data_IF_844780843218
#
_entry.id   IF_844780843218
#
_cell.length_a   1.000
_cell.length_b   1.000
_cell.length_c   1.000
_cell.angle_alpha   90.00
_cell.angle_beta   90.00
_cell.angle_gamma   90.00
#
_symmetry.space_group_name_H-M   'P 1'
#
loop_
_entity.id
_entity.type
_entity.pdbx_description
1 polymer ?
#
# COMPACT_ATOMS: atom_id res chain seq x y z
N UNK A 1 24.67 -3.65 -13.36
CA UNK A 1 24.99 -5.56 -13.56
C UNK A 1 23.22 -5.88 -13.09
N UNK A 2 22.34 -5.33 -12.62
CA UNK A 2 21.37 -6.27 -12.45
C UNK A 2 20.43 -6.13 -13.55
N UNK A 3 20.22 -4.92 -14.25
CA UNK A 3 19.61 -4.88 -15.12
C UNK A 3 19.95 -5.76 -16.82
N UNK A 4 21.22 -5.79 -16.58
CA UNK A 4 22.29 -6.23 -17.79
C UNK A 4 21.71 -7.77 -17.21
N UNK A 5 21.59 -8.76 -16.09
CA UNK A 5 21.31 -9.70 -15.79
C UNK A 5 19.88 -10.25 -16.09
N UNK A 6 18.78 -9.46 -15.70
CA UNK A 6 17.59 -9.65 -16.17
C UNK A 6 17.25 -9.35 -17.56
N UNK A 7 18.08 -8.46 -18.44
CA UNK A 7 18.33 -8.63 -20.16
C UNK A 7 18.91 -10.21 -20.89
N UNK A 8 19.58 -10.27 -19.86
CA UNK A 8 20.54 -11.55 -19.88
C UNK A 8 19.45 -12.77 -19.47
N UNK A 9 19.15 -12.72 -18.89
CA UNK A 9 17.95 -13.75 -18.31
C UNK A 9 16.48 -13.78 -19.31
N UNK A 10 16.11 -12.47 -19.68
CA UNK A 10 15.40 -12.73 -20.44
C UNK A 10 15.52 -12.87 -21.96
N UNK A 11 16.73 -12.94 -22.05
CA UNK A 11 17.59 -12.83 -23.58
C UNK A 11 17.81 -14.78 -23.66
N UNK A 12 18.48 -15.36 -22.24
CA UNK A 12 18.03 -16.46 -22.40
C UNK A 12 17.26 -17.38 -22.14
N UNK A 13 15.98 -16.94 -22.09
CA UNK A 13 14.54 -17.50 -21.85
C UNK A 13 14.50 -17.66 -23.35
N UNK A 14 14.65 -16.85 -24.37
CA UNK A 14 14.18 -16.01 -25.58
C UNK A 14 14.92 -17.23 -26.22
N UNK A 15 16.39 -17.40 -25.89
CA UNK A 15 17.49 -18.39 -26.63
C UNK A 15 16.73 -19.78 -27.07
N UNK A 16 15.80 -20.45 -25.43
CA UNK A 16 15.45 -21.64 -25.79
C UNK A 16 14.01 -21.89 -26.18
N UNK A 17 13.75 -20.89 -26.65
CA UNK A 17 12.29 -20.84 -27.66
C UNK A 17 12.60 -21.09 -29.45
N UNK A 18 11.69 -22.25 -30.02
CA UNK A 18 12.57 -22.66 -31.35
C UNK A 18 12.66 -21.08 -32.26
N UNK A 19 13.51 -21.26 -33.05
CA UNK A 19 13.73 -20.42 -34.14
C UNK A 19 12.23 -19.80 -35.19
N UNK A 20 11.39 -20.81 -34.80
CA UNK A 20 10.16 -20.07 -35.11
C UNK A 20 9.45 -18.90 -34.47
N UNK A 21 9.57 -18.63 -33.10
CA UNK A 21 9.46 -17.61 -32.68
C UNK A 21 9.83 -16.06 -33.67
N UNK A 22 8.87 -15.44 -34.03
CA UNK A 22 9.39 -14.37 -34.97
C UNK A 22 9.55 -13.22 -33.70
N UNK A 23 10.88 -12.87 -33.04
CA UNK A 23 11.97 -11.72 -32.08
C UNK A 23 11.21 -11.03 -32.58
N UNK A 24 10.87 -10.56 -34.00
CA UNK A 24 10.58 -9.17 -34.78
C UNK A 24 8.55 -9.28 -34.68
N UNK A 25 8.05 -9.84 -33.74
CA UNK A 25 6.80 -9.57 -33.46
C UNK A 25 6.74 -9.38 -31.66
N UNK A 26 7.78 -10.04 -30.90
CA UNK A 26 7.88 -9.47 -29.51
C UNK A 26 8.28 -8.88 -28.84
N UNK A 27 9.18 -7.86 -29.96
CA UNK A 27 10.06 -6.69 -28.99
C UNK A 27 8.64 -5.64 -29.14
N UNK A 28 7.81 -5.44 -30.35
CA UNK A 28 7.17 -4.41 -30.45
C UNK A 28 5.90 -4.65 -29.20
N UNK A 29 5.54 -6.02 -29.81
CA UNK A 29 4.23 -6.13 -28.58
C UNK A 29 4.79 -5.82 -27.03
N UNK A 30 6.06 -6.41 -26.96
CA UNK A 30 6.36 -5.90 -25.32
C UNK A 30 6.39 -4.27 -25.26
N UNK A 31 6.99 -3.37 -26.10
CA UNK A 31 7.03 -2.32 -25.89
C UNK A 31 5.57 -1.56 -26.08
N UNK A 32 4.68 -1.96 -26.89
CA UNK A 32 3.35 -1.30 -27.00
C UNK A 32 2.79 -1.96 -25.57
N UNK A 33 3.53 -3.19 -25.02
CA UNK A 33 2.46 -3.21 -23.65
C UNK A 33 3.26 -2.95 -22.54
N UNK A 34 4.29 -1.63 -22.33
CA UNK A 34 5.01 -1.20 -21.82
C UNK A 34 4.31 0.18 -21.81
N UNK A 35 4.06 0.61 -23.18
CA UNK A 35 3.54 1.89 -23.73
C UNK A 35 2.14 2.49 -22.93
N UNK A 36 1.21 1.02 -22.78
CA UNK A 36 -0.28 0.59 -22.93
C UNK A 36 0.11 1.01 -21.11
N UNK A 37 0.44 0.16 -20.15
CA UNK A 37 0.69 -0.13 -18.81
C UNK A 37 1.18 1.09 -18.44
N UNK A 38 2.28 1.85 -18.94
CA UNK A 38 2.44 3.62 -18.63
C UNK A 38 1.23 4.54 -18.85
N UNK A 39 0.70 4.33 -19.76
CA UNK A 39 -0.32 5.22 -20.06
C UNK A 39 -2.07 5.16 -19.20
N UNK A 40 -1.66 3.93 -19.05
CA UNK A 40 -2.92 3.40 -17.88
C UNK A 40 -2.53 4.24 -16.44
N UNK A 41 -1.04 4.09 -16.00
CA UNK A 41 -1.37 4.48 -14.76
C UNK A 41 -0.96 6.24 -14.81
N UNK A 42 -0.63 6.76 -15.86
CA UNK A 42 -1.10 8.03 -16.14
C UNK A 42 -2.46 9.01 -16.68
N UNK A 43 -3.07 7.25 -16.53
CA UNK A 43 -4.55 7.90 -17.48
C UNK A 43 -5.81 8.33 -16.03
N UNK A 44 -5.15 8.49 -14.69
CA UNK A 44 -6.15 8.82 -13.56
C UNK A 44 -5.52 9.39 -13.05
N UNK A 45 -4.17 10.55 -13.27
CA UNK A 45 -3.44 11.28 -12.38
C UNK A 45 -3.36 12.61 -13.07
N UNK A 46 -3.32 13.61 -12.25
CA UNK A 46 -3.13 15.20 -12.98
C UNK A 46 -4.23 15.82 -13.98
N UNK A 47 -5.22 14.96 -14.26
CA UNK A 47 -6.00 15.22 -15.33
C UNK A 47 -6.91 16.84 -15.01
N UNK A 48 -7.37 17.47 -13.76
CA UNK A 48 -8.28 18.12 -13.75
C UNK A 48 -7.05 19.05 -13.80
N UNK A 49 -7.43 20.53 -13.48
CA UNK A 49 -6.92 22.07 -12.78
C UNK A 49 -6.82 22.25 -11.68
N UNK A 50 -5.76 22.27 -10.60
CA UNK A 50 -6.10 22.47 -9.32
C UNK A 50 -7.69 23.94 -9.31
N UNK A 51 -8.17 23.45 -7.98
CA UNK A 51 -9.02 23.99 -7.28
C UNK A 51 -8.63 25.29 -6.37
N UNK A 52 -9.08 26.28 -6.29
CA UNK A 52 -8.57 27.09 -5.08
C UNK A 52 -9.19 26.20 -3.48
N UNK A 53 -10.55 25.58 -3.99
CA UNK A 53 -10.96 24.66 -2.52
C UNK A 53 -11.77 24.04 -3.07
N UNK A 54 -12.13 23.16 -1.91
CA UNK A 54 -12.57 21.49 -1.96
C UNK A 54 -13.32 21.35 -0.73
N UNK A 55 -14.09 20.32 -1.06
CA UNK A 55 -14.90 19.94 0.15
C UNK A 55 -14.00 19.30 0.81
N UNK A 56 -13.84 18.00 0.68
CA UNK A 56 -12.21 17.21 1.32
C UNK A 56 -10.98 17.20 0.83
N UNK A 57 -10.23 17.18 1.62
CA UNK A 57 -8.61 16.91 0.98
C UNK A 57 -8.05 15.74 1.78
N UNK A 58 -7.38 14.93 0.74
CA UNK A 58 -7.20 13.75 1.30
C UNK A 58 -5.30 13.86 1.03
N UNK A 59 -4.84 13.94 2.06
CA UNK A 59 -3.32 13.71 2.26
C UNK A 59 -2.64 12.73 2.06
N UNK A 60 -1.76 12.00 0.83
CA UNK A 60 -1.29 11.03 0.85
C UNK A 60 -2.47 9.90 -0.12
N UNK A 61 -2.27 9.36 -1.55
CA UNK A 61 -2.83 8.77 -1.68
C UNK A 61 -1.88 6.54 -1.91
N UNK A 62 -2.03 6.77 -0.31
CA UNK A 62 -1.41 5.54 0.24
C UNK A 62 -2.90 4.40 0.13
N UNK A 63 -2.96 3.12 0.77
CA UNK A 63 -3.90 2.37 1.31
C UNK A 63 -5.59 3.07 1.34
N UNK A 64 -5.10 3.90 2.40
CA UNK A 64 -6.39 4.27 3.14
C UNK A 64 -6.43 5.48 2.79
N UNK A 65 -6.08 6.50 1.67
CA UNK A 65 -6.30 7.52 0.81
C UNK A 65 -6.93 7.10 -0.08
N UNK A 66 -6.12 6.32 -0.73
CA UNK A 66 -6.69 5.50 -2.22
C UNK A 66 -8.29 5.59 -1.76
N UNK A 67 -8.83 4.68 -0.33
CA UNK A 67 -10.11 4.59 -0.48
C UNK A 67 -10.68 5.54 -0.01
N UNK A 68 -10.23 6.71 0.73
CA UNK A 68 -11.02 7.51 1.22
C UNK A 68 -11.85 8.40 -0.19
N UNK A 69 -10.73 8.91 -0.84
CA UNK A 69 -10.85 9.49 -2.27
C UNK A 69 -11.70 9.55 -2.99
N UNK A 70 -11.67 7.69 -3.25
CA UNK A 70 -12.79 6.94 -4.32
C UNK A 70 -13.89 6.89 -3.24
N UNK A 71 -14.50 6.74 -2.10
CA UNK A 71 -15.61 6.72 -1.21
C UNK A 71 -16.05 7.69 -1.19
N UNK A 72 -15.64 9.41 -0.85
CA UNK A 72 -16.24 10.53 -0.53
C UNK A 72 -16.57 10.96 -2.05
N UNK A 73 -15.78 10.57 -3.61
CA UNK A 73 -16.60 11.06 -4.87
C UNK A 73 -17.38 10.46 -5.21
N UNK A 74 -18.09 9.53 -4.47
CA UNK A 74 -19.13 9.00 -4.83
C UNK A 74 -20.53 9.59 -4.41
N UNK A 75 -20.39 10.89 -3.62
CA UNK A 75 -21.42 11.94 -3.79
C UNK A 75 -20.86 12.63 -4.49
N UNK A 76 -21.61 12.57 -5.41
CA UNK A 76 -21.56 13.60 -6.91
C UNK A 76 -21.64 15.12 -6.67
N UNK A 77 -21.85 15.53 -4.79
CA UNK A 77 -22.60 16.86 -4.70
C UNK A 77 -21.49 17.79 -4.01
N UNK A 78 -19.99 16.61 -3.76
CA UNK A 78 -18.77 17.14 -2.87
C UNK A 78 -17.68 17.04 -4.22
N UNK A 79 -16.52 18.02 -3.66
CA UNK A 79 -15.52 17.80 -4.56
C UNK A 79 -14.32 16.98 -3.52
N UNK A 80 -13.52 16.68 -3.71
CA UNK A 80 -12.74 15.67 -3.66
C UNK A 80 -11.38 16.25 -4.44
N UNK A 81 -10.23 16.16 -3.49
CA UNK A 81 -8.20 16.66 -3.55
C UNK A 81 -7.99 15.54 -3.49
N UNK A 82 -6.84 14.19 -4.08
CA UNK A 82 -6.00 13.95 -3.25
C UNK A 82 -4.90 14.06 -3.48
N UNK A 83 -4.05 14.48 -2.56
CA UNK A 83 -2.54 14.86 -2.95
C UNK A 83 -1.57 13.91 -2.26
N UNK A 84 -0.74 13.13 -3.61
CA UNK A 84 0.41 12.52 -3.17
C UNK A 84 1.61 12.99 -3.69
N UNK A 85 2.51 12.70 -2.39
CA UNK A 85 3.99 13.11 -2.58
C UNK A 85 5.00 12.54 -3.66
N UNK A 86 4.51 10.89 -3.96
CA UNK A 86 4.93 10.19 -5.02
C UNK A 86 4.87 10.55 -6.50
N UNK A 87 5.35 9.59 -7.08
CA UNK A 87 4.58 9.74 -8.64
C UNK A 87 3.60 8.95 -8.95
N UNK A 88 2.97 8.68 -10.05
CA UNK A 88 2.01 7.17 -10.50
C UNK A 88 2.73 6.13 -10.57
N UNK A 89 2.40 4.85 -10.46
CA UNK A 89 3.00 3.83 -10.53
C UNK A 89 3.45 3.46 -11.73
N UNK A 90 3.74 2.42 -11.50
CA UNK A 90 4.74 1.93 -12.91
C UNK A 90 4.95 0.24 -13.24
N UNK A 91 5.46 0.11 -14.52
CA UNK A 91 5.36 -1.15 -14.96
C UNK A 91 5.96 -2.43 -13.78
N UNK A 92 7.21 -1.38 -13.60
CA UNK A 92 7.89 -2.89 -12.79
C UNK A 92 7.36 -3.25 -11.35
N UNK A 93 6.36 -2.18 -11.12
CA UNK A 93 5.90 -2.44 -9.65
C UNK A 93 4.43 -2.99 -9.87
N UNK A 94 3.80 -3.35 -11.51
CA UNK A 94 2.74 -4.14 -11.06
C UNK A 94 3.65 -6.03 -11.33
N UNK A 95 4.50 -6.00 -11.41
CA UNK A 95 5.46 -7.17 -11.40
C UNK A 95 5.41 -7.51 -10.37
N UNK A 96 4.75 -8.98 -9.52
CA UNK A 96 4.57 -9.33 -8.12
C UNK A 96 6.10 -9.50 -7.67
N UNK A 97 6.58 -10.14 -8.32
CA UNK A 97 8.19 -10.78 -8.12
C UNK A 97 9.01 -9.46 -8.20
N UNK A 98 8.97 -8.33 -8.40
CA UNK A 98 9.83 -6.95 -8.22
C UNK A 98 9.85 -6.87 -7.02
N UNK A 99 8.55 -6.99 -5.94
CA UNK A 99 7.90 -6.25 -4.70
C UNK A 99 9.51 -6.21 -3.90
N UNK A 100 10.19 -6.64 -3.39
CA UNK A 100 11.98 -6.34 -2.81
C UNK A 100 12.82 -5.29 -3.22
N UNK A 101 12.93 -5.69 -4.78
CA UNK A 101 13.73 -5.15 -5.72
C UNK A 101 12.91 -3.38 -6.16
N UNK A 102 11.79 -3.41 -5.47
CA UNK A 102 11.54 -1.76 -5.72
C UNK A 102 11.68 -0.72 -4.30
N UNK A 103 12.23 -1.89 -3.61
CA UNK A 103 12.64 -1.14 -2.38
C UNK A 103 14.01 -0.26 -2.68
N UNK A 104 14.70 0.93 -2.14
CA UNK A 104 16.16 1.76 -2.41
C UNK A 104 15.51 2.19 -3.27
N UNK A 105 14.35 2.43 -3.91
CA UNK A 105 14.26 3.22 -5.95
C UNK A 105 13.64 4.15 -5.27
N UNK A 106 13.35 5.53 -6.13
CA UNK A 106 12.61 6.59 -6.47
C UNK A 106 11.17 6.63 -5.71
N UNK A 107 10.54 5.41 -5.63
CA UNK A 107 9.46 4.85 -5.36
C UNK A 107 8.82 5.15 -3.58
N UNK A 108 10.21 4.77 -3.22
CA UNK A 108 10.47 4.47 -1.34
C UNK A 108 10.84 5.58 -0.95
N UNK A 109 10.24 5.79 0.15
CA UNK A 109 10.37 7.06 1.23
C UNK A 109 12.47 6.59 1.39
N UNK A 110 12.29 5.59 2.02
CA UNK A 110 13.97 4.92 2.04
C UNK A 110 14.05 5.21 3.93
N UNK A 111 13.14 5.36 4.56
CA UNK A 111 13.56 5.72 5.96
C UNK A 111 14.37 4.68 6.76
N UNK A 112 15.80 5.14 7.62
CA UNK A 112 15.88 4.69 7.92
C UNK A 112 15.75 4.85 9.96
N UNK A 113 15.64 4.07 10.74
CA UNK A 113 15.16 3.78 12.19
C UNK A 113 16.40 4.51 12.53
N UNK A 114 16.30 5.57 14.09
CA UNK A 114 17.55 5.59 14.62
C UNK A 114 18.57 4.03 15.09
N UNK A 115 19.56 4.68 15.79
CA UNK A 115 20.24 3.22 16.04
C UNK A 115 19.29 2.60 16.89
N UNK A 116 19.11 0.72 16.74
CA UNK A 116 18.49 0.52 18.07
C UNK A 116 19.97 -0.10 19.24
N UNK A 117 19.05 0.08 20.17
CA UNK A 117 19.85 -0.51 21.65
C UNK A 117 19.76 -2.57 21.60
N UNK A 118 18.41 -2.69 21.33
CA UNK A 118 17.83 -4.06 22.10
C UNK A 118 17.88 -5.13 20.17
N UNK A 119 18.12 -4.29 19.49
CA UNK A 119 17.99 -5.22 17.59
C UNK A 119 18.50 -4.51 17.05
N UNK A 120 18.45 -5.42 15.95
CA UNK A 120 19.49 -4.87 14.25
C UNK A 120 20.98 -5.22 14.69
N UNK A 121 21.69 -6.17 15.78
CA UNK A 121 22.63 -6.34 15.84
C UNK A 121 23.66 -6.36 14.32
N UNK A 122 23.17 -7.34 13.80
CA UNK A 122 23.62 -7.27 12.46
C UNK A 122 23.36 -6.48 10.97
N UNK A 123 22.88 -5.54 11.84
CA UNK A 123 22.88 -4.39 10.63
C UNK A 123 23.76 -3.51 10.92
N UNK A 124 24.16 -2.38 9.93
CA UNK A 124 25.48 -1.46 9.47
C UNK A 124 24.54 -0.12 10.70
N UNK A 125 25.64 0.25 11.22
CA UNK A 125 25.14 1.21 12.21
C UNK A 125 23.96 0.76 12.82
N UNK A 126 23.65 -0.59 13.41
CA UNK A 126 22.31 -0.57 13.92
C UNK A 126 20.84 -0.16 13.68
N UNK A 127 20.78 0.27 12.25
CA UNK A 127 19.64 1.16 11.84
C UNK A 127 18.92 -0.02 11.00
N UNK A 128 17.41 0.06 11.14
CA UNK A 128 16.50 -0.58 10.34
C UNK A 128 16.44 -0.32 9.47
N UNK A 129 16.47 -0.48 7.95
CA UNK A 129 15.65 0.17 6.91
C UNK A 129 14.17 0.24 6.92
N UNK A 130 13.32 0.82 7.07
CA UNK A 130 12.18 1.18 6.84
C UNK A 130 11.69 1.75 5.51
N UNK A 131 11.06 0.43 4.16
CA UNK A 131 10.48 1.03 3.28
C UNK A 131 9.26 1.57 3.31
N UNK A 132 8.72 2.77 2.50
CA UNK A 132 7.48 3.23 2.74
C UNK A 132 7.21 3.52 1.23
N UNK A 133 6.12 3.56 0.56
CA UNK A 133 5.67 3.74 -0.76
C UNK A 133 5.59 5.30 -0.66
N UNK A 134 6.29 5.44 -1.97
CA UNK A 134 6.51 7.24 -2.36
C UNK A 134 6.22 7.00 -3.63
N UNK A 135 4.62 6.87 -3.40
CA UNK A 135 4.11 6.56 -5.10
C UNK A 135 2.65 6.74 -4.61
N UNK A 136 1.78 6.60 -5.57
CA UNK A 136 0.14 6.43 -5.92
C UNK A 136 0.19 5.24 -5.64
N UNK A 137 -1.10 4.80 -4.58
CA UNK A 137 -1.32 3.23 -4.01
C UNK A 137 -0.28 3.27 -2.67
N UNK A 138 0.37 3.99 -2.53
CA UNK A 138 1.83 3.98 -1.35
C UNK A 138 2.77 2.51 -1.19
N UNK A 139 2.31 2.11 -0.11
CA UNK A 139 3.07 0.95 0.49
C UNK A 139 2.18 -0.74 0.16
N UNK A 140 1.13 -0.53 -0.48
CA UNK A 140 0.32 -1.57 -1.22
C UNK A 140 1.59 -1.96 -2.75
N UNK A 141 1.82 -1.28 -3.39
CA UNK A 141 2.81 -0.76 -4.48
C UNK A 141 3.96 -1.68 -3.92
N UNK A 142 4.48 -1.67 -3.12
CA UNK A 142 5.75 -2.44 -2.77
C UNK A 142 5.85 -3.01 -1.75
N UNK A 143 4.83 -3.76 -1.45
CA UNK A 143 4.77 -4.80 -0.35
C UNK A 143 4.51 -5.86 -1.15
N UNK A 144 4.57 -7.50 -0.25
CA UNK A 144 4.55 -8.84 -0.92
C UNK A 144 3.29 -8.90 -1.38
N UNK A 145 1.84 -8.23 -1.57
CA UNK A 145 0.23 -8.72 -2.05
C UNK A 145 0.09 -9.37 -1.09
N UNK A 146 0.90 -9.95 0.59
CA UNK A 146 -0.20 -10.70 1.09
C UNK A 146 -1.57 -10.40 1.93
N UNK A 147 -2.47 -10.95 1.13
CA UNK A 147 -3.90 -10.32 1.79
C UNK A 147 -4.45 -11.45 3.28
N UNK A 148 -4.33 -10.75 4.14
CA UNK A 148 -4.72 -10.94 5.56
C UNK A 148 -5.79 -10.30 6.53
N UNK A 149 -6.24 -10.27 7.47
CA UNK A 149 -7.02 -9.62 8.37
C UNK A 149 -6.35 -10.12 9.42
N UNK A 150 -6.98 -8.98 10.89
CA UNK A 150 -6.01 -9.17 12.11
C UNK A 150 -7.51 -10.35 12.66
N UNK A 151 -7.24 -10.75 14.14
CA UNK A 151 -7.81 -11.40 14.54
C UNK A 151 -8.99 -10.69 15.13
N UNK A 152 -10.12 -11.33 15.23
CA UNK A 152 -11.54 -10.44 16.03
C UNK A 152 -11.28 -9.95 17.08
N UNK A 153 -10.38 -10.51 17.90
CA UNK A 153 -10.27 -10.30 19.23
C UNK A 153 -9.13 -8.57 19.42
N UNK A 154 -8.57 -8.51 18.26
CA UNK A 154 -7.78 -7.21 18.17
C UNK A 154 -8.70 -6.04 17.80
N UNK A 155 -9.75 -6.28 16.80
CA UNK A 155 -10.58 -5.03 17.13
C UNK A 155 -11.78 -4.85 17.91
N UNK A 156 -12.58 -5.91 18.88
CA UNK A 156 -13.14 -5.97 20.22
C UNK A 156 -12.44 -5.47 21.11
N UNK A 157 -11.32 -5.90 21.31
CA UNK A 157 -9.76 -4.84 22.08
C UNK A 157 -9.70 -3.44 21.85
N UNK A 158 -9.80 -2.88 20.81
CA UNK A 158 -9.76 -1.53 20.28
C UNK A 158 -11.32 -0.65 20.44
N UNK A 159 -12.07 -1.39 20.59
CA UNK A 159 -13.16 -0.87 21.39
C UNK A 159 -13.53 -1.06 22.24
N UNK A 160 -13.26 -1.81 23.08
CA UNK A 160 -13.36 -1.92 24.40
C UNK A 160 -12.03 -0.80 24.93
N UNK A 161 -11.14 -0.51 24.61
CA UNK A 161 -10.04 0.59 24.96
C UNK A 161 -10.64 2.13 24.59
N UNK A 162 -11.97 2.48 23.91
CA UNK A 162 -12.87 3.65 23.58
C UNK A 162 -12.80 3.68 21.96
N UNK A 163 -11.96 3.03 21.08
CA UNK A 163 -12.66 3.35 20.04
C UNK A 163 -14.14 3.00 19.49
N UNK A 164 -14.61 3.38 19.99
CA UNK A 164 -16.42 3.18 19.44
C UNK A 164 -16.49 2.73 18.41
N UNK A 165 -16.96 2.05 17.58
CA UNK A 165 -17.52 1.33 16.51
C UNK A 165 -16.38 0.59 15.59
N UNK A 166 -15.53 0.23 16.33
CA UNK A 166 -14.31 -0.35 15.79
C UNK A 166 -14.32 -1.93 16.48
N UNK A 167 -15.46 -2.42 16.64
CA UNK A 167 -15.47 -3.95 17.31
C UNK A 167 -15.50 -4.86 15.99
N UNK A 168 -15.12 -6.12 16.24
CA UNK A 168 -15.48 -6.76 14.62
C UNK A 168 -16.76 -6.96 14.10
N UNK A 169 -17.40 -6.80 15.16
CA UNK A 169 -19.17 -7.31 14.20
C UNK A 169 -19.33 -5.47 13.66
N UNK A 170 -18.70 -4.27 14.16
CA UNK A 170 -18.79 -3.46 13.43
C UNK A 170 -17.97 -2.94 11.79
N UNK A 171 -16.81 -3.87 12.11
CA UNK A 171 -15.79 -3.51 10.81
C UNK A 171 -16.15 -4.50 9.80
N UNK A 172 -16.45 -5.85 10.19
CA UNK A 172 -16.42 -6.89 9.41
C UNK A 172 -17.49 -6.92 8.12
N UNK A 173 -18.40 -5.90 8.22
CA UNK A 173 -18.85 -5.58 6.86
C UNK A 173 -18.30 -4.64 6.22
N UNK A 174 -17.34 -3.91 6.62
CA UNK A 174 -16.28 -3.26 5.48
C UNK A 174 -15.02 -4.05 5.08
N UNK A 175 -15.05 -5.19 5.98
CA UNK A 175 -13.78 -6.42 5.46
C UNK A 175 -14.63 -7.00 3.70
N UNK A 176 -15.79 -7.20 3.46
CA UNK A 176 -16.67 -7.92 3.01
C UNK A 176 -17.12 -7.20 2.20
N UNK A 177 -17.19 -5.77 2.25
CA UNK A 177 -17.30 -4.98 0.97
C UNK A 177 -15.89 -4.30 0.03
N UNK A 178 -14.76 -4.49 1.08
CA UNK A 178 -13.55 -4.34 0.57
C UNK A 178 -13.31 -5.63 -0.81
N UNK A 179 -13.72 -6.71 -0.53
CA UNK A 179 -13.23 -7.95 -0.92
C UNK A 179 -13.98 -8.63 -2.25
N UNK A 180 -13.00 -8.63 -3.27
CA UNK A 180 -13.99 -9.69 -4.12
C UNK A 180 -12.87 -10.65 -4.18
N UNK A 181 -13.11 -12.04 -3.04
CA UNK A 181 -12.42 -13.15 -3.47
C UNK A 181 -12.80 -14.15 -5.00
N UNK A 182 -11.92 -14.55 -5.27
CA UNK A 182 -11.95 -15.43 -6.53
C UNK A 182 -11.98 -16.72 -6.20
N UNK A 183 -12.08 -17.52 -4.73
CA UNK A 183 -11.74 -18.85 -4.67
C UNK A 183 -13.09 -19.17 -4.50
N UNK A 184 -13.62 -19.91 -5.03
CA UNK A 184 -14.71 -21.33 -4.65
C UNK A 184 -14.79 -22.15 -3.63
N UNK A 185 -13.56 -22.14 -3.13
CA UNK A 185 -14.20 -22.78 -1.65
C UNK A 185 -14.15 -21.81 -0.78
N UNK A 186 -13.77 -20.46 -1.26
CA UNK A 186 -14.36 -19.62 0.10
C UNK A 186 -15.09 -18.59 -0.05
N UNK A 187 -15.71 -18.42 -1.24
CA UNK A 187 -16.84 -18.01 -1.58
C UNK A 187 -18.13 -18.41 -1.23
N UNK A 188 -18.98 -18.34 -0.34
CA UNK A 188 -20.50 -18.57 -0.14
C UNK A 188 -20.07 -18.76 1.89
N UNK A 189 -19.18 -19.03 2.33
CA UNK A 189 -19.21 -19.51 3.88
C UNK A 189 -19.42 -18.38 4.35
N UNK A 190 -19.87 -17.13 3.88
CA UNK A 190 -20.70 -16.03 4.58
C UNK A 190 -19.43 -15.22 5.23
N UNK A 191 -17.97 -15.42 5.27
CA UNK A 191 -16.57 -14.19 5.45
C UNK A 191 -16.28 -13.61 4.49
N UNK A 192 -16.42 -14.21 3.13
CA UNK A 192 -15.70 -13.23 1.78
C UNK A 192 -16.51 -12.44 1.07
N UNK A 193 -16.71 -11.50 0.64
CA UNK A 193 -16.75 -10.60 -0.85
C UNK A 193 -16.24 -11.46 -1.83
N UNK A 194 -17.77 -11.08 -2.88
CA UNK A 194 -17.12 -11.21 -4.01
C UNK A 194 -17.43 -9.82 -5.16
N UNK A 195 -17.51 -8.43 -4.41
CA UNK A 195 -18.48 -7.55 -5.56
C UNK A 195 -17.34 -6.33 -5.11
N UNK A 196 -16.17 -6.32 -4.07
CA UNK A 196 -15.63 -5.33 -3.74
C UNK A 196 -14.30 -5.30 -4.60
N UNK A 197 -13.78 -3.50 -4.86
CA UNK A 197 -12.80 -3.51 -5.48
C UNK A 197 -11.26 -4.20 -5.09
N UNK A 198 -11.12 -4.72 -4.38
CA UNK A 198 -9.91 -5.40 -4.26
C UNK A 198 -10.48 -6.94 -4.37
N UNK A 199 -9.88 -7.07 -5.40
CA UNK A 199 -9.61 -8.69 -6.38
C UNK A 199 -8.53 -9.43 -5.33
N UNK A 200 -8.68 -10.51 -4.86
CA UNK A 200 -8.29 -11.73 -3.67
C UNK A 200 -8.31 -12.68 -4.39
N UNK A 201 -7.06 -13.29 -4.83
CA UNK A 201 -7.00 -14.45 -5.92
C UNK A 201 -6.34 -15.52 -4.69
N UNK A 202 -6.02 -17.16 -4.82
CA UNK A 202 -4.82 -18.10 -4.60
C UNK A 202 -3.74 -17.41 -5.49
N UNK A 203 -2.45 -18.16 -5.24
CA UNK A 203 -1.84 -18.51 -5.71
C UNK A 203 -1.66 -19.16 -7.01
N UNK A 204 -1.92 -18.49 -8.31
CA UNK A 204 -1.93 -19.24 -9.45
C UNK A 204 -0.78 -20.23 -9.91
N UNK A 205 0.11 -20.23 -8.95
CA UNK A 205 1.61 -20.90 -9.07
C UNK A 205 1.85 -21.61 -7.45
N UNK A 206 1.95 -22.59 -7.15
CA UNK A 206 2.20 -23.10 -5.75
C UNK A 206 3.43 -23.96 -5.81
N UNK A 207 4.41 -23.48 -5.26
CA UNK A 207 5.89 -24.54 -4.81
C UNK A 207 5.63 -25.57 -4.16
N UNK A 208 6.17 -26.78 -4.14
CA UNK A 208 5.60 -28.30 -3.34
C UNK A 208 6.50 -27.76 -1.81
N UNK A 209 7.28 -26.85 -1.57
CA UNK A 209 7.73 -26.61 -0.15
C UNK A 209 6.17 -25.92 0.54
N UNK A 210 5.67 -24.76 0.23
CA UNK A 210 4.73 -24.13 0.26
C UNK A 210 3.12 -25.18 0.74
N UNK A 211 3.19 -26.06 -0.35
CA UNK A 211 2.45 -26.90 -0.09
C UNK A 211 2.73 -28.50 0.96
N UNK A 212 4.06 -28.25 1.21
CA UNK A 212 4.56 -29.14 2.41
C UNK A 212 4.12 -28.23 3.88
N UNK A 213 4.65 -27.12 3.64
CA UNK A 213 4.51 -26.50 5.03
C UNK A 213 2.76 -26.10 5.40
N UNK A 214 1.83 -25.84 4.64
CA UNK A 214 0.44 -25.97 4.91
C UNK A 214 0.16 -27.25 5.35
N UNK A 215 0.24 -28.74 4.73
CA UNK A 215 0.20 -29.87 5.02
C UNK A 215 1.09 -30.51 6.45
N UNK A 216 1.95 -29.47 6.77
CA UNK A 216 2.62 -30.10 7.63
C UNK A 216 1.54 -29.47 9.70
N UNK A 217 0.75 -28.64 9.46
CA UNK A 217 0.06 -27.98 10.43
C UNK A 217 -0.63 -29.30 11.16
N UNK A 218 -1.90 -30.24 10.55
CA UNK A 218 -2.03 -31.24 11.36
C UNK A 218 -1.19 -31.91 12.47
N UNK A 219 -0.12 -32.37 11.78
CA UNK A 219 1.07 -32.71 12.69
C UNK A 219 1.63 -32.10 14.05
N UNK A 220 1.06 -30.59 13.91
CA UNK A 220 1.35 -29.35 15.20
C UNK A 220 -0.19 -29.46 15.88
N UNK A 221 -0.98 -30.15 15.58
CA UNK A 221 -2.43 -30.01 15.80
C UNK A 221 -3.18 -28.95 15.00
N UNK A 222 -3.24 -28.29 14.20
CA UNK A 222 -3.75 -27.36 13.89
C UNK A 222 -4.19 -27.74 12.32
N UNK A 223 -5.37 -26.96 11.75
CA UNK A 223 -6.40 -27.75 10.80
C UNK A 223 -5.80 -26.77 9.27
N UNK A 224 -6.01 -27.19 8.68
CA UNK A 224 -5.98 -26.90 7.67
C UNK A 224 -6.88 -25.82 7.20
N UNK A 225 -7.07 -24.64 6.84
CA UNK A 225 -8.01 -23.70 6.34
C UNK A 225 -7.99 -22.17 5.72
N UNK A 226 -8.87 -21.19 6.37
CA UNK A 226 -8.35 -19.93 5.90
C UNK A 226 -8.41 -19.25 7.24
N UNK A 227 -6.63 -18.27 7.37
CA UNK A 227 -6.87 -17.59 8.66
C UNK A 227 -7.76 -16.22 8.25
N UNK A 228 -8.44 -16.11 7.33
CA UNK A 228 -9.69 -15.18 6.87
C UNK A 228 -10.57 -15.76 7.36
N UNK A 229 -10.92 -16.94 7.71
CA UNK A 229 -12.27 -17.56 7.44
C UNK A 229 -13.26 -17.66 8.86
N UNK A 230 -13.56 -17.85 9.29
CA UNK A 230 -14.63 -18.56 10.83
C UNK A 230 -13.52 -18.58 12.05
N UNK A 231 -12.53 -19.80 11.37
CA UNK A 231 -11.35 -20.38 12.19
C UNK A 231 -9.90 -19.41 11.82
N UNK A 232 -9.60 -18.36 12.92
CA UNK A 232 -8.19 -17.75 12.26
C UNK A 232 -6.51 -18.36 12.79
N UNK A 233 -7.06 -19.55 13.54
CA UNK A 233 -5.76 -20.58 13.83
C UNK A 233 -5.43 -22.01 12.98
N UNK A 234 -5.00 -21.46 11.88
CA UNK A 234 -5.04 -22.19 10.33
C UNK A 234 -3.78 -22.61 9.82
N UNK A 235 -3.20 -23.64 9.28
CA UNK A 235 -2.56 -23.60 8.38
C UNK A 235 -3.37 -23.12 7.10
N UNK A 236 -2.69 -22.64 5.58
CA UNK A 236 -3.13 -21.96 4.87
C UNK A 236 -1.98 -21.99 3.93
N UNK A 237 -2.42 -21.61 2.55
CA UNK A 237 -1.57 -21.41 1.00
C UNK A 237 -1.95 -19.06 1.65
N UNK A 238 -1.42 -18.34 1.88
CA UNK A 238 -1.57 -17.59 1.42
C UNK A 238 -2.32 -16.21 0.09
N UNK A 239 -3.54 -15.99 0.26
CA UNK A 239 -4.12 -15.07 -0.55
C UNK A 239 -3.45 -14.12 -1.26
N UNK A 240 -3.25 -13.54 -2.21
CA UNK A 240 -2.73 -12.05 -2.72
C UNK A 240 -3.59 -11.23 -3.30
N UNK A 241 -3.68 -10.32 -3.09
CA UNK A 241 -4.24 -8.76 -3.73
C UNK A 241 -3.36 -8.87 -5.36
N UNK A 242 -3.51 -9.87 -6.33
CA UNK A 242 -3.15 -9.74 -8.00
C UNK A 242 -4.47 -9.98 -8.54
N UNK A 243 -4.55 -9.27 -9.76
CA UNK A 243 -5.01 -9.55 -10.62
C UNK A 243 -4.60 -9.87 -11.86
N UNK A 244 -5.21 -10.53 -12.98
CA UNK A 244 -4.53 -10.67 -13.90
C UNK A 244 -2.79 -11.51 -14.14
N UNK A 245 -2.46 -11.68 -12.88
CA UNK A 245 -0.93 -12.21 -12.88
C UNK A 245 -0.15 -10.57 -12.39
N UNK A 246 -0.74 -9.88 -12.14
CA UNK A 246 -0.43 -8.19 -12.04
C UNK A 246 -0.34 -7.82 -10.47
N UNK A 247 0.20 -7.43 -9.72
CA UNK A 247 -0.03 -6.86 -8.39
C UNK A 247 -1.43 -5.83 -8.31
N UNK A 248 -2.60 -6.08 -8.07
CA UNK A 248 -3.29 -5.03 -7.36
C UNK A 248 -3.10 -4.02 -6.53
N UNK A 249 -2.68 -2.96 -6.69
CA UNK A 249 -2.55 -1.97 -5.72
C UNK A 249 -4.03 -1.18 -5.01
N UNK A 250 -3.73 -0.64 -4.28
CA UNK A 250 -5.23 0.32 -3.32
C UNK A 250 -5.34 1.43 -4.59
N UNK A 251 -4.42 1.55 -5.22
CA UNK A 251 -4.96 2.69 -6.25
C UNK A 251 -5.88 2.56 -7.42
N UNK A 252 -4.86 1.43 -7.84
CA UNK A 252 -5.59 0.84 -9.20
C UNK A 252 -7.18 0.01 -8.91
N UNK A 253 -7.18 -0.39 -7.46
CA UNK A 253 -8.67 -0.91 -7.35
C UNK A 253 -9.69 0.26 -7.18
N UNK A 254 -9.08 1.06 -6.40
CA UNK A 254 -9.92 2.25 -6.24
C UNK A 254 -10.10 3.67 -6.64
N UNK A 255 -9.28 4.21 -7.55
CA UNK A 255 -8.96 5.41 -8.12
C UNK A 255 -8.67 5.30 -9.68
N UNK A 256 -8.29 3.77 -9.91
CA UNK A 256 -8.29 4.00 -11.29
C UNK A 256 -9.57 4.11 -12.21
N UNK A 257 -10.45 2.88 -11.76
CA UNK A 257 -11.66 2.27 -12.48
C UNK A 257 -12.60 3.71 -12.46
N UNK A 258 -12.13 4.58 -11.49
CA UNK A 258 -13.47 5.65 -11.23
C UNK A 258 -13.26 6.96 -11.59
N UNK A 259 -11.98 8.06 -11.87
CA UNK A 259 -11.48 8.62 -11.63
C UNK A 259 -11.73 9.60 -13.51
N UNK A 260 -11.63 8.64 -14.08
CA UNK A 260 -12.54 8.43 -15.40
C UNK A 260 -13.95 9.71 -15.46
N UNK A 261 -14.54 8.63 -14.38
CA UNK A 261 -16.14 9.26 -14.81
C UNK A 261 -16.33 10.08 -13.62
N UNK A 262 -15.67 10.22 -12.60
CA UNK A 262 -16.18 11.16 -11.44
C UNK A 262 -15.20 12.26 -10.97
N UNK A 263 -15.86 13.63 -12.41
CA UNK A 263 -14.89 14.99 -12.48
C UNK A 263 -14.87 15.73 -11.25
N UNK A 264 -15.51 15.17 -9.99
CA UNK A 264 -15.50 15.99 -8.63
C UNK A 264 -14.02 14.82 -8.17
N UNK A 265 -13.71 14.20 -8.44
CA UNK A 265 -12.48 14.04 -7.45
C UNK A 265 -10.95 14.06 -8.53
N UNK A 266 -10.43 15.12 -8.15
CA UNK A 266 -8.95 15.24 -8.68
C UNK A 266 -8.25 14.97 -7.34
N UNK A 267 -6.80 14.14 -8.73
CA UNK A 267 -5.78 13.63 -8.31
C UNK A 267 -4.63 14.12 -8.40
N UNK A 268 -3.59 14.77 -7.63
CA UNK A 268 -2.72 15.48 -7.92
C UNK A 268 -1.24 14.89 -7.38
N UNK A 269 -0.58 14.25 -8.55
CA UNK A 269 1.17 13.57 -7.79
C UNK A 269 1.73 14.60 -7.53
N UNK A 270 3.67 14.07 -7.32
CA UNK A 270 4.13 14.93 -6.80
C UNK A 270 3.84 16.58 -6.05
N UNK A 271 2.97 15.95 -5.44
CA UNK A 271 2.32 17.34 -4.41
C UNK A 271 2.57 17.01 -3.07
N UNK A 272 3.86 17.21 -2.16
CA UNK A 272 4.53 16.62 -1.09
C UNK A 272 3.81 17.71 0.01
N UNK A 273 2.62 17.46 1.00
CA UNK A 273 1.96 18.67 1.81
C UNK A 273 3.03 18.55 2.82
N UNK A 274 2.92 19.58 3.40
CA UNK A 274 4.05 20.24 4.29
C UNK A 274 3.42 20.58 5.62
N UNK A 275 2.04 21.15 5.89
CA UNK A 275 1.25 20.98 6.85
C UNK A 275 0.19 21.14 6.54
N UNK A 276 -0.90 21.17 7.37
CA UNK A 276 -2.68 21.67 7.53
C UNK A 276 -2.43 23.00 8.45
N UNK A 277 -3.57 23.91 7.61
CA UNK A 277 -3.64 25.65 7.81
C UNK A 277 -4.77 25.12 9.01
N UNK A 278 -4.71 25.63 9.73
CA UNK A 278 -5.91 26.40 10.82
C UNK A 278 -6.23 27.74 11.55
N UNK A 279 -7.06 27.63 11.42
CA UNK A 279 -8.28 29.55 12.22
C UNK A 279 -7.84 29.32 13.61
N UNK A 280 -8.20 30.13 14.11
CA UNK A 280 -8.17 30.82 15.61
C UNK A 280 -9.30 29.61 16.86
N UNK A 281 -9.89 29.61 15.94
CA UNK A 281 -10.59 28.08 16.62
C UNK A 281 -10.09 26.91 16.53
N UNK A 282 -8.93 26.88 15.65
CA UNK A 282 -8.29 25.77 15.94
C UNK A 282 -9.36 24.51 14.91
N UNK A 283 -10.08 24.88 14.15
CA UNK A 283 -10.69 24.11 12.64
C UNK A 283 -9.60 24.40 11.67
N UNK A 284 -9.23 22.87 10.99
CA UNK A 284 -8.42 22.37 9.80
C UNK A 284 -9.16 23.77 8.55
N UNK A 285 -8.48 24.83 8.25
CA UNK A 285 -8.99 25.41 6.53
C UNK A 285 -8.33 25.06 5.01
N UNK A 286 -7.31 24.37 5.52
CA UNK A 286 -6.96 24.40 4.11
C UNK A 286 -5.54 23.43 4.54
N UNK A 287 -4.68 23.43 3.68
CA UNK A 287 -3.06 22.86 3.56
C UNK A 287 -2.66 23.36 2.37
N UNK A 288 -1.19 23.46 2.40
CA UNK A 288 0.41 23.88 2.28
C UNK A 288 0.84 22.59 1.67
N UNK A 289 0.89 22.85 0.47
CA UNK A 289 1.93 21.76 -0.05
C UNK A 289 2.95 22.46 -1.24
N UNK A 290 3.94 21.77 -1.63
CA UNK A 290 5.26 21.97 -2.47
C UNK A 290 4.67 20.92 -3.60
N UNK A 291 4.78 21.23 -5.11
CA UNK A 291 4.99 20.42 -6.11
C UNK A 291 5.35 21.67 -7.34
N UNK A 292 6.38 20.57 -8.19
CA UNK A 292 7.06 21.11 -9.16
C UNK A 292 8.01 22.34 -8.03
N UNK A 293 8.85 22.09 -7.19
CA UNK A 293 9.32 22.96 -6.48
C UNK A 293 8.93 24.62 -5.73
N UNK A 294 7.25 24.91 -6.30
CA UNK A 294 6.44 25.75 -6.00
C UNK A 294 5.64 24.99 -5.08
N UNK A 295 5.50 26.59 -3.61
CA UNK A 295 4.35 26.46 -2.85
C UNK A 295 3.38 26.82 -2.89
N UNK A 296 1.89 25.85 -3.13
CA UNK A 296 0.66 26.21 -3.02
C UNK A 296 0.01 26.22 -2.12
N UNK A 297 -1.11 26.65 -1.96
CA UNK A 297 -2.03 26.55 -0.84
C UNK A 297 -3.79 26.16 -1.58
N UNK A 298 -4.38 25.31 -0.71
CA UNK A 298 -5.55 24.99 -1.07
C UNK A 298 -6.54 24.87 0.05
N UNK A 299 -7.43 25.40 -0.29
CA UNK A 299 -9.01 25.55 1.36
C UNK A 299 -9.78 24.33 1.04
N UNK A 300 -10.46 24.11 2.20
CA UNK A 300 -11.18 23.14 2.57
C UNK A 300 -12.40 23.49 3.47
N UNK A 301 -13.39 23.25 2.29
CA UNK A 301 -14.98 23.41 2.99
C UNK A 301 -15.14 22.70 4.42
N UNK A 302 -14.93 21.19 4.26
CA UNK A 302 -15.43 20.16 5.57
C UNK A 302 -13.77 19.85 6.09
N UNK A 303 -13.41 19.11 5.73
CA UNK A 303 -12.52 17.84 6.14
C UNK A 303 -11.28 17.72 5.81
N UNK A 304 -10.02 18.09 5.82
CA UNK A 304 -8.65 17.22 5.92
C UNK A 304 -8.66 16.20 6.69
N UNK A 305 -8.58 15.27 5.74
CA UNK A 305 -8.12 13.42 5.99
C UNK A 305 -6.94 13.29 5.72
N UNK A 306 -6.03 13.12 6.82
CA UNK A 306 -4.74 12.97 7.09
C UNK A 306 -4.48 11.30 6.44
N UNK A 307 -3.70 10.42 5.71
CA UNK A 307 -3.30 9.20 5.08
C UNK A 307 -2.33 9.24 4.79
N UNK A 308 -1.11 9.68 5.21
CA UNK A 308 0.20 9.63 4.61
C UNK A 308 1.24 8.36 5.26
N UNK A 309 0.21 7.72 6.00
CA UNK A 309 0.88 6.58 6.75
C UNK A 309 1.24 6.72 8.05
N UNK A 310 1.59 5.81 8.52
CA UNK A 310 2.08 6.08 10.33
C UNK A 310 3.22 6.75 10.25
N UNK A 311 4.55 6.85 9.29
CA UNK A 311 5.60 7.86 9.80
C UNK A 311 5.38 9.10 9.45
N UNK A 312 4.46 9.20 8.43
CA UNK A 312 4.58 10.89 7.64
C UNK A 312 3.30 11.21 8.27
N UNK A 313 2.45 11.13 8.74
CA UNK A 313 0.76 11.76 9.10
C UNK A 313 1.15 12.65 10.70
N UNK A 314 2.38 11.98 11.33
CA UNK A 314 2.39 12.64 12.88
C UNK A 314 3.41 13.60 12.32
N UNK A 315 4.52 13.04 11.58
CA UNK A 315 5.17 14.33 10.57
C UNK A 315 4.46 15.47 10.39
N UNK A 316 3.23 15.15 9.74
CA UNK A 316 2.83 16.44 9.27
C UNK A 316 2.07 17.27 10.35
N UNK A 317 1.13 16.28 11.10
CA UNK A 317 0.20 17.37 12.14
C UNK A 317 1.38 17.87 12.83
N UNK A 318 2.74 17.45 13.34
CA UNK A 318 4.16 18.16 13.94
C UNK A 318 4.35 19.47 13.73
N UNK A 319 4.32 19.39 12.39
CA UNK A 319 4.40 20.73 11.56
C UNK A 319 3.56 21.30 11.04
N UNK A 320 2.11 21.42 11.51
CA UNK A 320 1.26 21.62 11.78
C UNK A 320 0.61 22.54 12.73
N UNK A 321 1.51 21.65 14.12
CA UNK A 321 1.67 22.23 15.15
C UNK A 321 0.91 21.99 16.30
N UNK A 322 0.56 20.12 16.05
CA UNK A 322 -0.02 19.56 16.77
C UNK A 322 0.95 17.78 17.22
N UNK A 323 1.16 18.28 18.43
CA UNK A 323 1.82 17.33 19.24
C UNK A 323 3.01 17.76 20.42
N UNK A 324 3.81 17.13 21.16
CA UNK A 324 3.98 17.57 22.19
C UNK A 324 4.91 19.20 22.31
N UNK A 325 3.94 19.89 23.23
CA UNK A 325 4.43 21.14 23.53
C UNK A 325 5.60 21.71 23.04
N UNK A 326 6.73 20.80 23.72
CA UNK A 326 8.24 21.33 24.88
C UNK A 326 8.84 20.70 23.24
N UNK A 327 8.44 19.90 22.45
CA UNK A 327 8.91 19.30 21.46
C UNK A 327 8.94 20.38 19.74
N UNK A 328 7.53 20.81 20.08
CA UNK A 328 6.78 21.36 19.29
C UNK A 328 7.97 23.35 19.23
N UNK A 329 7.87 23.87 20.31
CA UNK A 329 8.47 25.12 21.00
C UNK A 329 10.15 25.02 20.61
N UNK A 330 10.78 23.53 20.74
CA UNK A 330 12.15 23.78 20.26
C UNK A 330 12.46 23.79 19.01
N UNK A 331 11.57 23.31 18.30
CA UNK A 331 11.66 23.84 16.66
C UNK A 331 10.96 24.63 15.97
N UNK A 332 10.84 25.99 17.15
CA UNK A 332 10.28 27.17 16.47
C UNK A 332 8.59 26.51 15.80
N UNK A 333 7.90 26.05 16.15
CA UNK A 333 6.68 25.73 15.36
C UNK A 333 5.30 26.27 16.57
N UNK A 334 4.86 27.21 16.04
CA UNK A 334 3.23 27.49 17.24
C UNK A 334 2.57 26.10 17.44
N UNK A 335 2.72 25.92 18.53
CA UNK A 335 1.60 25.02 18.95
C UNK A 335 -0.21 25.12 19.05
N UNK A 336 -0.86 24.31 18.05
CA UNK A 336 -2.27 24.41 17.90
C UNK A 336 -2.37 23.41 18.84
N UNK A 337 -2.32 22.10 19.00
CA UNK A 337 -2.77 21.37 20.05
C UNK A 337 -1.40 19.95 21.16
N UNK A 338 -1.03 20.84 21.84
CA UNK A 338 -0.65 19.96 22.56
C UNK A 338 -1.53 18.36 22.88
N UNK A 339 -0.42 16.90 22.35
CA UNK A 339 -1.31 15.80 22.23
C UNK A 339 0.60 15.08 21.94
N UNK A 340 0.08 13.83 22.17
CA UNK A 340 1.31 12.75 22.11
C UNK A 340 1.49 12.30 20.55
N UNK A 341 1.66 13.17 19.62
CA UNK A 341 1.98 12.97 18.20
C UNK A 341 3.05 12.12 17.99
N UNK A 342 3.20 11.06 17.85
CA UNK A 342 4.26 10.84 16.95
C UNK A 342 4.74 9.33 18.56
N UNK A 343 3.94 9.25 19.40
CA UNK A 343 4.45 8.12 20.20
C UNK A 343 3.41 6.72 20.05
N UNK A 344 3.19 5.75 21.15
CA UNK A 344 2.70 4.29 20.46
C UNK A 344 2.94 3.71 19.27
N UNK A 345 3.89 3.98 18.57
CA UNK A 345 4.22 3.15 17.95
C UNK A 345 4.91 1.66 17.92
N UNK A 346 4.13 1.43 16.67
CA UNK A 346 4.08 -0.64 17.04
C UNK A 346 4.27 -0.90 15.45
N UNK A 347 5.14 -1.86 15.47
CA UNK A 347 5.47 -2.99 14.12
C UNK A 347 5.95 -4.35 14.64
N UNK A 348 5.66 -5.04 13.88
CA UNK A 348 5.72 -6.61 14.04
C UNK A 348 7.51 -6.80 13.37
N UNK A 349 8.23 -7.14 14.88
CA UNK A 349 9.67 -7.51 14.64
C UNK A 349 10.10 -8.77 13.72
N UNK A 350 10.35 -9.50 12.60
CA UNK A 350 10.31 -10.45 12.02
C UNK A 350 11.80 -10.53 11.80
N UNK A 351 11.95 -11.91 11.88
CA UNK A 351 13.64 -12.92 11.86
C UNK A 351 13.19 -14.15 10.63
N UNK A 352 14.44 -13.81 9.86
CA UNK A 352 14.32 -15.36 8.85
C UNK A 352 15.12 -15.85 9.27
N UNK A 353 14.98 -17.54 9.15
CA UNK A 353 15.33 -18.35 9.60
C UNK A 353 15.50 -19.19 8.06
N UNK A 354 16.96 -19.79 7.94
CA UNK A 354 17.33 -20.42 6.76
C UNK A 354 17.65 -21.88 6.75
N UNK A 355 16.94 -22.68 5.60
CA UNK A 355 17.20 -24.11 5.63
C UNK A 355 17.84 -24.74 4.31
N UNK A 356 18.83 -25.34 3.78
CA UNK A 356 19.65 -25.68 2.69
C UNK A 356 18.60 -27.18 2.73
N UNK A 357 18.45 -27.23 1.26
CA UNK A 357 17.42 -27.91 0.78
C UNK A 357 18.41 -28.83 0.03
N UNK A 358 18.10 -30.32 0.08
CA UNK A 358 18.79 -31.04 -1.17
C UNK A 358 18.11 -31.45 -2.53
N UNK A 359 17.47 -30.80 -2.98
CA UNK A 359 16.75 -30.26 -4.17
C UNK A 359 16.37 -29.03 -4.43
N UNK A 360 16.19 -28.55 -5.81
CA UNK A 360 16.09 -27.80 -6.57
C UNK A 360 15.31 -27.06 -6.38
N UNK A 361 14.01 -27.47 -5.65
CA UNK A 361 13.09 -26.55 -5.06
C UNK A 361 12.91 -25.93 -3.66
N UNK A 362 12.70 -24.62 -4.21
CA UNK A 362 13.46 -23.53 -3.18
C UNK A 362 12.73 -22.19 -3.33
N UNK A 363 11.93 -21.66 -2.23
CA UNK A 363 11.34 -20.58 -2.10
C UNK A 363 11.93 -19.25 -2.44
N UNK A 364 13.32 -19.42 -2.88
CA UNK A 364 14.63 -18.15 -3.59
C UNK A 364 14.52 -18.09 -4.44
N UNK A 365 14.79 -16.72 -5.47
CA UNK A 365 14.06 -16.94 -6.74
C UNK A 365 15.78 -16.40 -6.88
N UNK A 366 16.99 -16.69 -5.98
CA UNK A 366 18.59 -16.50 -6.57
C UNK A 366 19.11 -17.48 -7.03
N UNK A 367 19.13 -18.91 -7.13
CA UNK A 367 20.24 -19.91 -7.99
C UNK A 367 19.93 -19.50 -9.35
N UNK A 368 20.87 -19.12 -9.92
CA UNK A 368 21.86 -19.60 -11.10
C UNK A 368 22.28 -20.65 -11.11
#
# INVERSE_FOLDING_TARGET
MFFSRIINSLIRSLAGLPATVPYFALIPAVILYLIHSQRQHLSYVDRHPLQPHYDYIVIGGGSGGSVMASRLSELNTTTVLLLEAGPAENIISDIPRMALFLQKTPIDWQFMAEPQEKSCFGLRGRRQPWPRGHVMGGTSVLNTMLYSRGNHRDYDHWAANGCRGWSWADIFPYFIKAENNTDPALVGTGYHGVDGPLEVTNEGYCEVVSKAFRDSGPYFGYPIGSSTGAEQSVFELPQRTIRNGERLSVARAYLEPVAARRPNLHIFTKSFVTKVLFNDEKRAVGVEFVRYGRKHVVWVRKEVILSAGTVMSPKVLMLSGIGHKDHLESMGIKVVADLPVGDNLMDHVASSVVFTLNDTVSYDMMRE
#
